data_IF_439656009490
#
_entry.id   IF_439656009490
#
_cell.length_a   1.000
_cell.length_b   1.000
_cell.length_c   1.000
_cell.angle_alpha   90.00
_cell.angle_beta   90.00
_cell.angle_gamma   90.00
#
_symmetry.space_group_name_H-M   'P 1'
#
loop_
_entity.id
_entity.type
_entity.pdbx_description
1 polymer ?
#
# COMPACT_ATOMS: atom_id res chain seq x y z
N UNK A 1 -16.93 -19.89 11.10
CA UNK A 1 -16.70 -18.64 10.66
C UNK A 1 -17.71 -17.51 11.73
N UNK A 2 -16.20 -16.96 12.76
CA UNK A 2 -17.32 -15.78 13.74
C UNK A 2 -17.41 -14.96 13.46
N UNK A 3 -18.46 -14.07 13.82
CA UNK A 3 -18.60 -12.39 13.13
C UNK A 3 -17.26 -11.71 12.94
N UNK A 4 -16.50 -12.25 13.88
CA UNK A 4 -15.26 -11.46 14.55
C UNK A 4 -14.38 -11.44 13.78
N UNK A 5 -14.20 -12.69 13.02
CA UNK A 5 -13.04 -12.90 11.97
C UNK A 5 -13.33 -11.93 10.79
N UNK A 6 -14.83 -11.83 10.01
CA UNK A 6 -14.74 -10.39 8.64
C UNK A 6 -14.33 -9.33 9.23
N UNK A 7 -14.78 -9.04 11.01
CA UNK A 7 -14.08 -7.46 11.43
C UNK A 7 -12.38 -7.45 11.39
N UNK A 8 -11.75 -8.46 11.72
CA UNK A 8 -10.46 -8.66 11.50
C UNK A 8 -10.16 -9.08 10.39
N UNK A 9 -10.53 -9.54 9.36
CA UNK A 9 -10.25 -8.83 7.88
C UNK A 9 -10.12 -7.71 7.35
N UNK A 10 -11.84 -7.18 7.88
CA UNK A 10 -11.72 -5.78 7.44
C UNK A 10 -10.62 -4.77 7.73
N UNK A 11 -10.52 -4.86 8.71
CA UNK A 11 -9.80 -4.07 9.83
C UNK A 11 -8.19 -4.18 9.95
N UNK A 12 -7.61 -5.07 9.44
CA UNK A 12 -6.63 -5.50 8.48
C UNK A 12 -6.30 -4.79 7.41
N UNK A 13 -7.12 -4.51 6.03
CA UNK A 13 -7.60 -4.03 4.96
C UNK A 13 -7.23 -2.49 5.06
N UNK A 14 -8.20 -2.44 5.87
CA UNK A 14 -8.04 -0.88 6.74
C UNK A 14 -6.94 -0.20 6.51
N UNK A 15 -5.90 -1.34 7.40
CA UNK A 15 -4.81 -0.85 7.91
C UNK A 15 -3.70 -0.63 6.96
N UNK A 16 -3.95 -1.82 5.92
CA UNK A 16 -3.19 -1.57 4.85
C UNK A 16 -3.33 -0.74 3.80
N UNK A 17 -4.74 -0.20 3.46
CA UNK A 17 -5.06 0.65 2.71
C UNK A 17 -4.52 2.29 2.83
N UNK A 18 -4.48 2.38 4.31
CA UNK A 18 -4.30 3.29 5.19
C UNK A 18 -2.19 3.81 4.70
N UNK A 19 -1.92 2.32 5.29
CA UNK A 19 -0.70 2.84 5.09
C UNK A 19 -0.16 2.85 3.21
N UNK A 20 -0.85 2.45 2.04
CA UNK A 20 -0.89 2.81 0.89
C UNK A 20 -1.04 4.14 0.79
N UNK A 21 -2.22 5.10 1.35
CA UNK A 21 -2.35 6.24 0.75
C UNK A 21 -1.12 6.96 1.74
N UNK A 22 -0.93 6.86 2.84
CA UNK A 22 0.39 7.69 3.34
C UNK A 22 1.68 7.30 2.27
N UNK A 23 1.68 6.22 1.79
CA UNK A 23 3.09 5.96 0.77
C UNK A 23 3.15 7.01 -0.97
N UNK A 24 1.47 7.10 -1.17
CA UNK A 24 1.42 7.77 -2.32
C UNK A 24 1.26 9.19 -1.77
N UNK A 25 0.64 9.37 -0.70
CA UNK A 25 0.80 10.94 -0.69
C UNK A 25 2.15 11.39 -0.64
N UNK A 26 3.34 10.57 0.00
CA UNK A 26 4.65 10.67 0.08
C UNK A 26 5.43 10.90 -1.22
N UNK A 27 5.25 9.81 -2.57
CA UNK A 27 5.18 9.84 -3.22
C UNK A 27 5.22 11.35 -4.27
N UNK A 28 3.99 11.89 -4.53
CA UNK A 28 3.77 12.91 -4.53
C UNK A 28 4.00 14.36 -4.50
N UNK A 29 3.95 14.12 -3.10
CA UNK A 29 4.71 15.50 -2.27
C UNK A 29 6.26 15.68 -2.97
N UNK A 30 6.85 14.44 -2.92
CA UNK A 30 8.54 14.23 -3.54
C UNK A 30 8.65 14.41 -5.21
N UNK A 31 7.39 15.12 -5.93
CA UNK A 31 7.84 14.84 -7.26
C UNK A 31 8.63 15.84 -7.65
N UNK A 32 9.00 16.73 -6.99
CA UNK A 32 9.83 17.43 -7.79
C UNK A 32 11.25 17.72 -6.94
N UNK A 33 11.08 16.50 -5.60
CA UNK A 33 12.47 16.54 -4.95
C UNK A 33 13.87 15.84 -5.61
N UNK A 34 14.57 16.86 -5.95
CA UNK A 34 15.81 16.79 -6.83
C UNK A 34 16.94 16.34 -5.88
N UNK A 35 16.94 16.33 -4.83
CA UNK A 35 18.11 16.13 -3.85
C UNK A 35 17.40 15.40 -2.29
N UNK A 36 17.85 14.46 -1.83
CA UNK A 36 17.17 13.28 -0.63
C UNK A 36 19.01 13.38 0.44
N UNK A 37 18.36 12.88 1.52
CA UNK A 37 19.98 12.92 2.53
C UNK A 37 20.52 11.49 2.17
N UNK A 38 19.66 10.58 1.08
CA UNK A 38 20.86 9.33 0.41
C UNK A 38 21.58 9.81 -0.80
N UNK A 39 21.27 10.99 -1.37
CA UNK A 39 21.74 11.29 -2.40
C UNK A 39 20.95 10.98 -3.25
N UNK A 40 20.91 11.85 -4.87
CA UNK A 40 20.15 12.13 -5.62
C UNK A 40 18.81 11.99 -5.70
N UNK A 41 17.93 12.15 -6.46
CA UNK A 41 16.73 12.37 -6.65
C UNK A 41 15.85 11.76 -5.63
N UNK A 42 14.29 11.72 -5.47
CA UNK A 42 13.60 11.07 -4.87
C UNK A 42 13.10 9.59 -5.25
N UNK A 43 12.74 8.54 -4.41
CA UNK A 43 13.07 7.19 -5.09
C UNK A 43 10.96 6.81 -5.17
N UNK A 44 10.37 6.95 -5.91
CA UNK A 44 9.25 6.27 -5.28
C UNK A 44 9.27 5.05 -5.22
N UNK A 45 7.97 5.14 -3.84
CA UNK A 45 7.92 3.55 -3.04
C UNK A 45 6.55 3.11 -3.41
N UNK A 46 6.68 1.62 -3.09
CA UNK A 46 5.12 0.96 -3.14
C UNK A 46 5.23 0.09 -2.47
N UNK A 47 4.22 0.01 -1.43
CA UNK A 47 3.70 -1.09 -0.41
C UNK A 47 3.39 -2.89 -1.09
N UNK A 48 4.74 -3.41 -0.40
CA UNK A 48 3.95 -5.06 -1.01
C UNK A 48 3.10 -5.52 -0.08
N UNK A 49 2.23 -6.04 -0.29
CA UNK A 49 1.30 -6.47 0.39
C UNK A 49 1.32 -8.30 0.32
N UNK A 50 0.89 -9.29 1.72
CA UNK A 50 1.14 -10.45 1.50
C UNK A 50 -0.65 -10.43 1.98
N UNK A 51 -1.09 -12.10 2.13
CA UNK A 51 -2.11 -12.87 2.52
C UNK A 51 -1.76 -12.67 4.15
N UNK A 52 -2.24 -12.87 5.08
CA UNK A 52 -1.81 -12.86 6.51
C UNK A 52 -2.11 -14.54 6.54
N UNK A 53 -1.19 -15.27 6.55
CA UNK A 53 -0.98 -16.68 6.68
C UNK A 53 -1.23 -16.97 8.31
N UNK A 54 -2.41 -17.59 8.53
CA UNK A 54 -2.64 -18.43 10.16
C UNK A 54 -1.42 -18.77 10.59
N UNK A 55 -1.51 -18.56 11.65
CA UNK A 55 -0.41 -18.88 13.08
C UNK A 55 -1.03 -20.68 12.81
N UNK A 56 -0.46 -21.52 12.97
CA UNK A 56 -0.36 -22.99 13.18
C UNK A 56 -1.61 -23.51 14.52
N UNK A 57 -2.74 -23.49 13.94
CA UNK A 57 -3.55 -24.31 14.30
C UNK A 57 -3.26 -25.74 14.53
N UNK A 58 -3.38 -26.33 14.91
CA UNK A 58 -3.58 -27.59 14.63
C UNK A 58 -4.25 -28.31 13.64
N UNK A 59 -3.19 -28.85 12.80
CA UNK A 59 -3.89 -29.73 11.62
C UNK A 59 -4.06 -31.21 12.33
N UNK A 60 -5.40 -31.40 11.96
CA UNK A 60 -5.19 -33.14 12.25
C UNK A 60 -4.29 -33.38 10.58
N UNK A 61 -3.56 -34.67 11.04
CA UNK A 61 -2.89 -35.36 10.41
C UNK A 61 -3.42 -36.28 8.68
N UNK A 62 -5.03 -35.98 9.04
CA UNK A 62 -6.22 -36.68 7.99
C UNK A 62 -6.18 -35.55 7.01
N UNK A 63 -6.25 -34.39 7.04
CA UNK A 63 -6.94 -33.18 6.50
C UNK A 63 -6.01 -33.47 4.66
N UNK A 64 -6.41 -33.77 4.01
CA UNK A 64 -5.63 -33.78 2.66
C UNK A 64 -5.72 -32.10 2.40
N UNK A 65 -4.49 -31.81 1.97
CA UNK A 65 -3.72 -30.48 1.59
C UNK A 65 -5.15 -29.62 0.32
N UNK A 66 -5.64 -30.33 -0.19
CA UNK A 66 -6.99 -30.11 -0.87
C UNK A 66 -7.88 -29.20 -0.76
N UNK A 67 -8.40 -29.92 0.66
CA UNK A 67 -9.26 -29.23 1.28
C UNK A 67 -8.49 -28.40 2.48
N UNK A 68 -7.67 -27.73 3.16
CA UNK A 68 -7.01 -26.78 3.55
C UNK A 68 -7.25 -25.74 2.93
N UNK A 69 -8.23 -25.65 2.37
CA UNK A 69 -8.39 -24.21 1.66
C UNK A 69 -8.79 -23.29 2.75
N UNK A 70 -7.25 -22.83 3.75
CA UNK A 70 -7.51 -21.58 5.04
C UNK A 70 -8.21 -20.97 4.32
N UNK A 71 -9.47 -20.02 4.80
CA UNK A 71 -9.64 -18.98 4.55
C UNK A 71 -8.57 -17.96 4.92
N UNK A 72 -8.45 -17.20 3.91
CA UNK A 72 -8.23 -15.53 4.25
C UNK A 72 -7.81 -15.03 5.30
N UNK A 73 -7.08 -14.57 6.37
CA UNK A 73 -7.21 -13.84 7.66
C UNK A 73 -6.86 -12.34 7.53
N UNK A 74 -7.27 -11.98 6.09
CA UNK A 74 -6.75 -10.84 5.87
C UNK A 74 -5.20 -10.33 5.39
N UNK A 75 -4.84 -9.17 5.16
CA UNK A 75 -3.51 -8.48 4.40
C UNK A 75 -2.84 -7.95 5.49
N UNK A 76 -1.45 -8.38 5.39
CA UNK A 76 -0.38 -7.74 5.87
C UNK A 76 0.74 -6.83 5.05
N UNK A 77 1.01 -5.72 5.67
CA UNK A 77 2.02 -5.28 4.91
C UNK A 77 3.41 -5.69 5.20
N UNK A 78 4.19 -6.31 4.11
CA UNK A 78 5.68 -7.17 4.33
C UNK A 78 7.09 -5.75 3.94
N UNK A 79 6.76 -4.99 3.70
CA UNK A 79 7.85 -4.00 3.57
C UNK A 79 7.17 -2.76 2.83
N UNK A 80 7.91 -1.91 2.64
CA UNK A 80 7.98 -0.19 1.49
C UNK A 80 8.88 -0.71 0.72
N UNK A 81 8.95 -0.96 -0.29
CA UNK A 81 10.44 -0.84 -1.37
C UNK A 81 10.32 0.23 -2.42
N UNK A 82 11.67 0.88 -2.18
CA UNK A 82 12.11 1.80 -3.09
C UNK A 82 12.42 1.51 -4.35
N UNK A 83 11.37 2.22 -5.55
CA UNK A 83 12.00 1.85 -6.97
C UNK A 83 13.11 2.10 -7.25
N UNK A 84 14.12 1.28 -7.27
CA UNK A 84 15.59 1.02 -7.73
C UNK A 84 15.23 1.42 -9.51
N UNK A 85 15.28 0.49 -10.09
CA UNK A 85 14.95 -0.03 -11.30
C UNK A 85 14.89 1.14 -12.08
N UNK A 86 13.74 1.63 -11.76
CA UNK A 86 13.34 3.18 -13.00
C UNK A 86 14.52 3.95 -12.91
N UNK A 87 14.65 4.67 -14.00
CA UNK A 87 15.64 5.73 -14.48
C UNK A 87 14.91 7.19 -14.07
N UNK A 88 15.61 7.93 -13.55
CA UNK A 88 15.08 9.12 -13.16
C UNK A 88 14.71 9.96 -14.41
N UNK A 89 13.92 10.92 -14.31
CA UNK A 89 13.33 11.74 -15.29
C UNK A 89 14.18 13.05 -15.69
N UNK A 90 15.37 12.69 -17.21
CA UNK A 90 16.33 14.03 -16.90
C UNK A 90 15.85 15.64 -17.42
N UNK A 91 15.58 16.51 -17.19
CA UNK A 91 15.09 17.73 -17.61
C UNK A 91 16.38 18.38 -17.68
N UNK A 92 16.45 19.67 -18.81
CA UNK A 92 17.71 20.32 -18.92
C UNK A 92 17.24 21.51 -18.58
N UNK A 93 17.96 22.18 -17.79
CA UNK A 93 18.28 23.10 -16.89
C UNK A 93 19.30 23.65 -15.89
N UNK A 94 20.08 24.24 -16.56
CA UNK A 94 21.47 24.62 -16.54
C UNK A 94 21.59 25.92 -15.38
N UNK A 95 20.27 26.40 -15.05
CA UNK A 95 20.37 27.02 -13.99
C UNK A 95 19.98 26.73 -12.56
N UNK A 96 19.65 25.52 -11.90
CA UNK A 96 18.97 24.50 -11.69
C UNK A 96 20.38 24.70 -10.50
N UNK A 97 20.37 24.82 -9.43
CA UNK A 97 21.26 24.29 -7.90
C UNK A 97 21.98 23.20 -8.66
N UNK A 98 20.94 22.09 -8.45
CA UNK A 98 21.32 20.83 -8.45
C UNK A 98 21.61 20.05 -10.23
N UNK A 99 21.88 21.21 -10.76
CA UNK A 99 22.35 20.60 -12.24
C UNK A 99 23.55 20.11 -12.01
N UNK A 100 23.74 18.64 -12.84
CA UNK A 100 24.97 18.22 -12.91
C UNK A 100 25.96 18.65 -13.53
N UNK A 101 27.11 19.20 -13.24
CA UNK A 101 28.00 19.96 -13.17
C UNK A 101 28.99 19.66 -13.88
N UNK A 102 29.39 18.12 -14.50
CA UNK A 102 30.64 17.49 -15.18
C UNK A 102 30.09 16.62 -16.15
N UNK A 103 30.23 16.02 -16.35
CA UNK A 103 30.18 14.76 -17.60
C UNK A 103 29.33 15.02 -18.88
N UNK A 104 28.92 13.45 -19.48
CA UNK A 104 28.39 14.06 -20.88
C UNK A 104 26.47 14.25 -20.41
N UNK A 105 25.97 14.40 -19.42
CA UNK A 105 25.14 14.85 -18.71
C UNK A 105 25.17 16.70 -18.30
N UNK A 106 26.15 17.24 -18.82
CA UNK A 106 26.27 18.68 -17.96
C UNK A 106 24.95 19.55 -18.07
N UNK A 107 24.30 19.82 -17.31
CA UNK A 107 23.16 20.85 -17.45
C UNK A 107 21.45 20.31 -17.60
N UNK A 108 22.18 18.95 -17.15
CA UNK A 108 20.53 18.46 -16.63
C UNK A 108 20.37 18.22 -15.18
N UNK A 109 19.17 18.57 -15.11
CA UNK A 109 18.97 17.98 -13.83
C UNK A 109 17.83 16.48 -13.46
N UNK A 110 18.27 15.44 -12.19
CA UNK A 110 17.58 14.07 -12.15
C UNK A 110 16.27 14.59 -11.33
N UNK A 111 15.19 14.09 -12.09
CA UNK A 111 13.92 14.10 -10.91
C UNK A 111 13.34 12.88 -11.01
N UNK A 112 12.72 12.86 -9.89
CA UNK A 112 11.50 11.77 -9.38
C UNK A 112 10.86 11.22 -10.68
N UNK A 113 11.32 9.39 -10.85
CA UNK A 113 10.03 9.11 -12.16
C UNK A 113 8.82 8.73 -11.43
N UNK A 114 8.25 9.47 -10.88
CA UNK A 114 6.95 9.83 -10.52
C UNK A 114 5.59 10.17 -11.41
N UNK A 115 4.99 9.78 -12.15
CA UNK A 115 3.81 9.96 -12.41
C UNK A 115 2.85 10.51 -11.66
N UNK A 116 2.58 11.51 -11.85
CA UNK A 116 1.38 12.24 -10.30
C UNK A 116 0.05 11.66 -11.28
N UNK A 117 -0.45 11.52 -12.10
CA UNK A 117 -1.69 11.09 -12.62
C UNK A 117 -1.68 9.60 -12.33
N UNK A 118 -1.14 8.45 -12.52
CA UNK A 118 -1.17 7.40 -11.89
C UNK A 118 -0.80 7.40 -10.52
N UNK A 119 -0.38 7.97 -9.84
CA UNK A 119 -0.39 8.20 -8.47
C UNK A 119 -1.75 8.24 -7.86
N UNK A 120 -2.28 9.46 -8.46
CA UNK A 120 -3.43 10.04 -8.24
C UNK A 120 -4.78 9.00 -8.30
N UNK A 121 -4.97 8.43 -9.83
CA UNK A 121 -5.18 6.89 -9.75
C UNK A 121 -5.63 5.93 -8.79
N UNK A 122 -4.55 5.71 -7.94
CA UNK A 122 -3.68 4.47 -7.30
C UNK A 122 -4.38 5.00 -5.81
N UNK A 123 -4.46 6.83 -5.77
CA UNK A 123 -5.17 7.27 -4.52
C UNK A 123 -6.43 6.69 -4.52
N UNK A 124 -7.25 7.00 -5.58
CA UNK A 124 -8.24 7.31 -5.74
C UNK A 124 -9.16 5.73 -5.36
N UNK A 125 -8.07 4.85 -6.29
CA UNK A 125 -8.20 3.13 -5.95
C UNK A 125 -8.11 3.04 -4.38
N UNK A 126 -7.13 2.81 -3.60
CA UNK A 126 -7.35 3.03 -2.29
C UNK A 126 -8.24 3.62 -0.91
N UNK A 127 -8.44 4.74 -1.28
CA UNK A 127 -9.70 5.64 -0.70
C UNK A 127 -10.80 5.04 -1.22
N UNK A 128 -11.02 4.44 -2.08
CA UNK A 128 -12.47 3.53 -2.12
C UNK A 128 -12.31 2.67 -1.51
N UNK A 129 -11.41 1.39 -1.83
CA UNK A 129 -11.06 0.34 -1.42
C UNK A 129 -10.90 0.59 0.15
N UNK A 130 -10.48 1.13 1.28
CA UNK A 130 -10.31 2.11 2.58
C UNK A 130 -12.40 1.99 2.83
N UNK A 131 -12.98 2.82 2.49
CA UNK A 131 -14.20 3.32 2.24
C UNK A 131 -14.94 1.59 2.38
N UNK A 132 -14.88 0.73 1.83
CA UNK A 132 -15.67 -0.39 1.55
C UNK A 132 -15.39 -0.82 2.42
N UNK A 133 -14.09 -1.44 3.42
CA UNK A 133 -13.68 -2.29 4.00
C UNK A 133 -14.35 -1.23 5.56
N UNK A 134 -14.78 -0.19 5.59
CA UNK A 134 -15.72 0.77 6.72
C UNK A 134 -16.99 0.00 6.45
N UNK A 135 -17.15 -0.41 5.13
CA UNK A 135 -18.94 -0.44 4.87
C UNK A 135 -19.34 -1.72 5.55
N UNK A 136 -17.95 -2.49 5.39
CA UNK A 136 -18.14 -3.69 5.82
C UNK A 136 -17.83 -3.92 7.11
N UNK A 137 -17.42 -3.43 7.95
CA UNK A 137 -17.27 -3.08 9.23
C UNK A 137 -19.06 -2.61 9.95
N UNK A 138 -19.29 -1.67 9.46
CA UNK A 138 -20.54 -0.92 9.64
C UNK A 138 -21.63 -1.91 9.17
N UNK A 139 -21.77 -2.64 8.55
CA UNK A 139 -22.37 -3.81 7.83
C UNK A 139 -22.33 -4.91 9.52
N UNK A 140 -21.29 -5.28 9.68
CA UNK A 140 -21.02 -6.12 10.50
C UNK A 140 -21.55 -5.99 11.71
N UNK A 141 -21.54 -4.69 11.78
CA UNK A 141 -21.80 -4.20 13.33
C UNK A 141 -23.44 -4.24 13.34
N UNK A 142 -24.10 -3.68 12.48
CA UNK A 142 -25.83 -3.93 12.28
C UNK A 142 -26.12 -5.16 12.60
N UNK A 143 -25.55 -6.11 11.73
CA UNK A 143 -26.02 -7.27 11.57
C UNK A 143 -25.77 -7.94 13.22
N UNK A 144 -24.68 -7.61 13.85
CA UNK A 144 -24.76 -7.88 15.34
C UNK A 144 -25.89 -7.40 16.37
N UNK A 145 -26.10 -5.84 15.83
CA UNK A 145 -27.06 -5.74 17.16
C UNK A 145 -28.70 -6.16 17.00
N UNK A 146 -28.53 -6.58 15.28
CA UNK A 146 -30.16 -7.24 15.56
C UNK A 146 -30.22 -8.11 15.38
N UNK A 147 -28.84 -9.17 15.48
CA UNK A 147 -28.75 -10.79 16.16
C UNK A 147 -29.27 -10.53 17.65
N UNK A 148 -28.62 -9.63 18.29
CA UNK A 148 -28.94 -9.15 19.50
C UNK A 148 -30.52 -9.08 19.89
N UNK A 149 -31.00 -8.72 19.23
CA UNK A 149 -32.24 -8.27 19.13
C UNK A 149 -33.39 -9.31 19.30
N UNK A 150 -32.88 -10.32 18.21
CA UNK A 150 -33.37 -11.59 17.99
C UNK A 150 -33.58 -12.58 19.53
N UNK A 151 -32.24 -12.40 19.94
CA UNK A 151 -32.25 -13.33 21.48
C UNK A 151 -32.67 -12.05 22.29
N UNK A 152 -33.39 -11.66 22.28
CA UNK A 152 -34.27 -11.50 23.10
C UNK A 152 -35.67 -11.62 23.27
#
# INVERSE_FOLDING_TARGET
>A
MGLFSNINIAASGLTAQRTRLDVIANNIANVNTTRTTEGGPFRRSRVVFRPRVSQPYWRGPFLPPYLDNGIGRGVRIVSIDKDHDSKPRLVYDPTHPDAIKSGPRKGYVEFPNVNVVNEMVDMISASRSYEANVAIINGSKSMFLKALEIGR
#
